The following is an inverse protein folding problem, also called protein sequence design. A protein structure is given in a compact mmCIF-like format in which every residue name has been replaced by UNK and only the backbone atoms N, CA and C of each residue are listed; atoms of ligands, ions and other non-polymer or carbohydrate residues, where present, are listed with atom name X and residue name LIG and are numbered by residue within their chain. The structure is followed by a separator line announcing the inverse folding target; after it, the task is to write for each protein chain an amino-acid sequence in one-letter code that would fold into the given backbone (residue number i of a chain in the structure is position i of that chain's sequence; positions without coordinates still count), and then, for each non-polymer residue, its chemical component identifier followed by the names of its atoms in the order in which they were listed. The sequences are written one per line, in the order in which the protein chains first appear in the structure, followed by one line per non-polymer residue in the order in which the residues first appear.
data_IF_953343930531
#
_entry.id   IF_953343930531
#
_cell.length_a   1.000
_cell.length_b   1.000
_cell.length_c   1.000
_cell.angle_alpha   90.00
_cell.angle_beta   90.00
_cell.angle_gamma   90.00
#
_symmetry.space_group_name_H-M   'P 1'
#
loop_
_entity.id
_entity.type
_entity.pdbx_description
1 polymer ?
#
# COMPACT_ATOMS: atom_id res chain seq x y z
N UNK A 1 -26.38 -28.85 -31.00
CA UNK A 1 -27.75 -27.46 -30.98
C UNK A 1 -28.55 -27.77 -30.13
N UNK A 2 -28.69 -26.35 -28.65
CA UNK A 2 -29.07 -26.47 -27.80
C UNK A 2 -30.22 -25.67 -28.09
N UNK A 3 -31.98 -26.34 -28.02
CA UNK A 3 -32.92 -25.30 -27.77
C UNK A 3 -32.89 -24.81 -26.62
N UNK A 4 -32.61 -23.52 -26.76
CA UNK A 4 -33.38 -22.46 -25.92
C UNK A 4 -33.98 -22.10 -26.13
N UNK A 5 -35.59 -23.00 -25.08
CA UNK A 5 -36.76 -22.41 -25.56
C UNK A 5 -36.82 -20.49 -24.87
N UNK A 6 -37.29 -20.30 -25.54
CA UNK A 6 -37.73 -18.66 -25.43
C UNK A 6 -38.31 -18.33 -23.62
N UNK A 7 -38.50 -19.34 -22.84
CA UNK A 7 -38.80 -18.79 -21.91
C UNK A 7 -38.08 -18.80 -20.88
N UNK A 8 -36.68 -19.82 -21.34
CA UNK A 8 -35.54 -19.61 -20.09
C UNK A 8 -34.57 -19.21 -20.29
N UNK A 9 -34.49 -18.27 -21.50
CA UNK A 9 -33.61 -17.13 -21.84
C UNK A 9 -33.48 -15.66 -20.98
N UNK A 10 -34.99 -15.80 -20.17
CA UNK A 10 -35.22 -14.77 -19.29
C UNK A 10 -34.79 -15.26 -17.94
N UNK A 11 -34.47 -16.16 -17.78
CA UNK A 11 -34.17 -17.06 -16.31
C UNK A 11 -32.37 -16.86 -16.30
N UNK A 12 -31.89 -17.25 -17.73
CA UNK A 12 -30.39 -16.65 -17.96
C UNK A 12 -29.96 -15.51 -17.43
N UNK A 13 -30.92 -14.65 -18.42
CA UNK A 13 -30.68 -13.02 -17.97
C UNK A 13 -30.67 -12.56 -16.60
N UNK A 14 -31.60 -13.23 -15.96
CA UNK A 14 -31.80 -12.35 -14.54
C UNK A 14 -30.80 -13.21 -13.80
N UNK A 15 -29.91 -14.24 -13.61
CA UNK A 15 -28.94 -15.02 -13.29
C UNK A 15 -27.71 -14.32 -14.05
N UNK A 16 -27.73 -13.64 -15.19
CA UNK A 16 -26.48 -12.72 -15.39
C UNK A 16 -26.64 -11.63 -14.56
N UNK A 17 -27.36 -11.00 -14.61
CA UNK A 17 -27.83 -9.94 -14.20
C UNK A 17 -27.28 -9.74 -12.28
N UNK A 18 -27.83 -11.09 -12.01
CA UNK A 18 -27.11 -11.19 -10.51
C UNK A 18 -25.61 -11.64 -10.32
N UNK A 19 -25.20 -12.23 -10.78
CA UNK A 19 -23.52 -12.25 -11.33
C UNK A 19 -22.49 -11.13 -10.86
N UNK A 20 -23.37 -10.44 -11.70
CA UNK A 20 -22.47 -8.87 -12.71
C UNK A 20 -23.08 -7.75 -11.08
N UNK A 21 -23.66 -8.09 -10.37
CA UNK A 21 -23.74 -7.19 -8.84
C UNK A 21 -22.85 -6.94 -7.84
N UNK A 22 -21.47 -8.26 -8.16
CA UNK A 22 -21.24 -8.59 -6.79
C UNK A 22 -19.91 -6.71 -6.92
N UNK A 23 -19.53 -6.36 -8.05
CA UNK A 23 -19.19 -4.81 -8.02
C UNK A 23 -17.56 -5.16 -8.11
N UNK A 24 -16.87 -6.40 -8.06
CA UNK A 24 -15.72 -6.83 -8.05
C UNK A 24 -14.98 -6.25 -9.79
N UNK A 25 -14.38 -5.43 -9.30
CA UNK A 25 -12.92 -4.52 -10.08
C UNK A 25 -11.86 -4.99 -10.34
N UNK A 26 -11.01 -4.91 -11.15
CA UNK A 26 -9.21 -5.33 -10.93
C UNK A 26 -8.79 -4.65 -9.98
N UNK A 27 -8.09 -4.59 -9.04
CA UNK A 27 -7.23 -3.61 -7.97
C UNK A 27 -6.40 -3.47 -8.75
N UNK A 28 -5.18 -1.95 -8.77
CA UNK A 28 -4.34 -1.93 -9.73
C UNK A 28 -4.46 -0.89 -10.97
N UNK A 29 -5.79 -0.47 -10.84
CA UNK A 29 -6.39 0.32 -12.02
C UNK A 29 -6.19 1.88 -11.77
N UNK A 30 -5.89 1.88 -10.37
CA UNK A 30 -6.23 3.44 -10.08
C UNK A 30 -4.93 4.54 -10.89
N UNK A 31 -5.45 5.61 -10.60
CA UNK A 31 -4.68 6.44 -11.09
C UNK A 31 -3.97 7.34 -9.86
N UNK A 32 -2.89 7.78 -10.34
CA UNK A 32 -1.76 8.37 -8.87
C UNK A 32 -2.98 9.41 -8.33
N UNK A 33 -2.59 10.26 -6.85
CA UNK A 33 -3.40 11.01 -6.63
C UNK A 33 -3.34 12.03 -7.25
N UNK A 34 -4.40 12.98 -7.73
CA UNK A 34 -4.36 14.37 -7.75
C UNK A 34 -3.10 14.29 -9.56
N UNK A 35 -2.93 13.18 -10.13
CA UNK A 35 -2.45 13.24 -11.08
C UNK A 35 -0.88 13.23 -11.29
N UNK A 36 -0.49 13.37 -10.20
CA UNK A 36 1.13 13.41 -10.08
C UNK A 36 1.91 11.74 -11.01
N UNK A 37 2.58 12.28 -11.70
CA UNK A 37 3.47 11.54 -12.61
C UNK A 37 5.09 11.30 -11.65
N UNK A 38 5.37 12.33 -11.36
CA UNK A 38 6.64 12.18 -10.81
C UNK A 38 6.73 12.55 -8.66
N UNK A 39 7.50 11.56 -8.49
CA UNK A 39 7.79 11.83 -6.49
C UNK A 39 9.53 11.27 -6.19
N UNK A 40 9.71 12.67 -5.64
CA UNK A 40 11.14 12.47 -4.81
C UNK A 40 10.02 11.88 -3.22
N UNK A 41 10.93 10.83 -3.07
CA UNK A 41 10.68 10.05 -1.20
C UNK A 41 11.97 10.23 -0.81
N UNK A 42 11.82 11.55 -0.30
CA UNK A 42 13.14 11.73 1.34
C UNK A 42 13.08 10.58 1.97
N UNK A 43 14.06 10.31 2.83
CA UNK A 43 14.40 9.63 4.02
C UNK A 43 13.56 10.26 4.96
N UNK A 44 13.16 8.90 5.57
CA UNK A 44 12.14 9.14 6.72
C UNK A 44 12.74 9.40 7.96
N UNK A 45 12.52 10.03 8.58
CA UNK A 45 13.28 10.29 10.06
C UNK A 45 12.59 9.71 11.03
N UNK A 46 13.67 9.36 11.67
CA UNK A 46 14.07 8.05 12.26
C UNK A 46 13.71 8.76 14.53
N UNK A 47 12.30 8.75 14.60
CA UNK A 47 12.14 9.07 16.13
C UNK A 47 12.35 7.74 17.39
N UNK A 48 12.40 6.71 16.84
CA UNK A 48 12.89 5.27 17.32
C UNK A 48 14.52 5.25 18.03
N UNK A 49 14.21 4.37 18.79
CA UNK A 49 15.50 3.74 19.13
C UNK A 49 16.90 2.58 18.40
N UNK A 50 16.16 2.91 17.21
CA UNK A 50 16.30 1.49 16.40
C UNK A 50 17.01 1.89 15.12
N UNK A 51 18.33 2.11 15.30
CA UNK A 51 19.66 2.55 13.86
C UNK A 51 19.19 1.63 12.90
N UNK A 52 18.83 2.83 11.89
CA UNK A 52 19.32 2.27 10.49
C UNK A 52 18.06 2.34 10.13
N UNK A 53 16.48 2.38 10.87
CA UNK A 53 14.81 2.05 10.23
C UNK A 53 14.99 2.91 9.43
N UNK A 54 15.17 4.28 9.50
CA UNK A 54 15.22 5.08 8.45
C UNK A 54 15.95 4.83 7.26
N UNK A 55 16.45 4.34 7.18
CA UNK A 55 16.94 3.61 5.37
C UNK A 55 16.42 2.57 5.25
N UNK A 56 16.19 1.77 5.91
CA UNK A 56 15.28 0.32 5.76
C UNK A 56 13.38 0.56 5.12
N UNK A 57 12.80 1.58 6.13
CA UNK A 57 11.70 1.69 5.62
C UNK A 57 11.97 2.86 4.28
N UNK A 58 12.37 3.58 4.01
CA UNK A 58 12.86 4.71 2.86
C UNK A 58 12.68 3.72 1.96
N UNK A 59 14.08 2.32 2.04
CA UNK A 59 14.18 2.42 0.59
C UNK A 59 12.91 0.75 0.41
N UNK A 60 12.39 0.27 1.51
CA UNK A 60 10.96 -0.21 1.00
C UNK A 60 9.72 0.71 0.53
N UNK A 61 10.13 1.51 0.83
CA UNK A 61 8.75 2.97 0.17
C UNK A 61 9.20 2.69 -1.60
N UNK A 62 10.72 3.36 -1.78
CA UNK A 62 10.98 3.69 -2.76
C UNK A 62 10.97 2.33 -4.11
N UNK A 63 11.01 0.81 -3.19
CA UNK A 63 10.65 -0.43 -4.03
C UNK A 63 9.05 -0.31 -4.56
N UNK A 64 7.90 -0.13 -3.58
CA UNK A 64 6.97 -0.18 -3.75
C UNK A 64 6.54 1.10 -4.46
N UNK A 65 7.16 2.30 -4.66
CA UNK A 65 6.64 3.08 -5.69
C UNK A 65 6.61 3.07 -6.90
N UNK A 66 8.07 1.98 -7.03
CA UNK A 66 8.63 1.86 -8.30
C UNK A 66 8.07 0.29 -8.71
N UNK A 67 7.52 -0.12 -7.73
CA UNK A 67 7.01 -1.60 -8.64
C UNK A 67 5.91 -1.85 -9.44
N UNK A 68 5.32 -0.24 -9.40
CA UNK A 68 3.99 -0.09 -9.92
C UNK A 68 4.11 0.47 -11.71
N UNK A 69 5.75 0.85 -11.94
CA UNK A 69 5.36 1.59 -12.97
C UNK A 69 4.74 2.62 -13.50
N UNK A 70 3.85 3.14 -12.52
CA UNK A 70 3.10 4.25 -12.86
C UNK A 70 3.39 5.57 -12.17
N UNK A 71 4.77 5.41 -11.25
CA UNK A 71 5.10 6.86 -10.98
C UNK A 71 6.75 6.51 -11.15
N UNK A 72 7.28 8.03 -11.68
CA UNK A 72 8.90 7.75 -11.48
C UNK A 72 9.04 8.98 -10.18
N UNK A 73 10.29 8.13 -9.89
CA UNK A 73 11.15 8.42 -9.08
C UNK A 73 12.36 9.86 -9.72
N UNK A 74 12.45 10.88 -9.01
CA UNK A 74 12.94 11.54 -9.75
C UNK A 74 13.43 12.37 -8.26
N UNK A 75 15.19 13.54 -8.70
CA UNK A 75 15.19 14.43 -7.51
C UNK A 75 14.16 15.03 -7.11
N UNK A 76 14.58 15.87 -5.75
CA UNK A 76 13.42 16.76 -5.38
C UNK A 76 13.28 17.83 -6.06
N UNK A 77 14.55 18.15 -6.70
CA UNK A 77 14.37 19.44 -7.80
C UNK A 77 13.19 19.31 -9.30
N UNK A 78 13.54 17.96 -9.53
CA UNK A 78 12.47 17.95 -10.70
C UNK A 78 10.59 17.05 -10.30
N UNK A 79 10.76 16.71 -9.19
CA UNK A 79 9.68 15.83 -8.65
C UNK A 79 8.33 17.13 -8.16
N UNK A 80 7.11 16.46 -8.74
CA UNK A 80 6.13 17.11 -8.77
C UNK A 80 5.46 16.97 -7.20
N UNK A 81 5.80 15.93 -6.36
CA UNK A 81 5.59 15.84 -5.28
C UNK A 81 6.99 14.97 -4.49
N UNK A 82 6.61 15.57 -2.77
CA UNK A 82 7.58 15.01 -2.07
C UNK A 82 6.66 14.24 -1.44
N UNK A 83 7.33 12.78 -1.10
CA UNK A 83 6.96 11.88 -0.27
C UNK A 83 7.74 11.80 0.96
N UNK A 84 6.86 12.26 2.25
CA UNK A 84 8.06 12.15 3.57
C UNK A 84 7.08 12.11 4.29
N UNK A 85 8.25 11.73 5.81
CA UNK A 85 7.49 10.97 7.27
C UNK A 85 8.66 11.02 7.91
N UNK A 86 7.74 10.25 8.60
CA UNK A 86 8.30 10.14 10.20
C UNK A 86 7.65 8.72 10.80
N UNK A 87 9.31 7.84 11.34
CA UNK A 87 9.09 7.21 11.87
C UNK A 87 8.75 7.43 13.47
N UNK A 88 7.39 7.26 14.41
CA UNK A 88 7.09 7.73 15.54
C UNK A 88 7.18 6.66 16.71
N UNK A 89 6.95 5.32 16.63
CA UNK A 89 7.64 4.36 17.66
C UNK A 89 7.67 3.33 16.85
N UNK A 90 8.72 2.23 17.27
CA UNK A 90 8.84 1.37 17.31
C UNK A 90 8.55 0.06 18.39
N UNK A 91 7.48 -0.40 18.97
CA UNK A 91 7.39 -1.32 19.62
C UNK A 91 7.30 -2.45 19.52
N UNK A 92 8.86 -3.22 21.01
CA UNK A 92 8.61 -4.91 20.73
C UNK A 92 8.06 -5.03 21.89
N UNK A 93 7.22 -6.24 21.70
CA UNK A 93 6.24 -7.10 22.79
C UNK A 93 6.41 -8.41 22.97
N UNK A 94 7.22 -9.31 23.56
CA UNK A 94 7.02 -10.69 23.68
C UNK A 94 5.60 -11.24 23.82
N UNK A 95 4.84 -12.01 22.84
CA UNK A 95 3.34 -12.39 23.01
C UNK A 95 3.07 -13.71 23.11
N UNK A 96 5.10 -13.89 23.83
CA UNK A 96 4.63 -15.85 23.69
C UNK A 96 5.81 -16.39 24.41
N UNK A 97 5.88 -17.46 25.32
CA UNK A 97 6.94 -17.63 25.92
C UNK A 97 6.78 -19.41 26.11
N UNK A 98 7.90 -19.59 25.80
CA UNK A 98 8.61 -21.16 26.67
C UNK A 98 8.97 -21.39 27.87
N UNK A 99 8.35 -21.52 28.66
CA UNK A 99 8.72 -21.69 30.68
C UNK A 99 9.12 -20.28 30.42
N UNK A 100 9.99 -20.35 31.63
CA UNK A 100 9.91 -18.82 32.43
C UNK A 100 10.72 -18.22 31.92
N UNK A 101 11.69 -18.35 31.31
CA UNK A 101 12.82 -17.55 30.64
C UNK A 101 13.07 -17.56 29.20
N UNK A 102 12.11 -17.85 28.07
CA UNK A 102 12.32 -17.92 26.78
C UNK A 102 11.34 -17.17 25.97
N UNK A 103 11.45 -16.29 25.31
CA UNK A 103 10.09 -15.66 24.76
C UNK A 103 10.35 -16.33 23.01
N UNK A 104 9.15 -17.22 23.14
CA UNK A 104 8.96 -17.75 21.43
C UNK A 104 8.53 -16.94 20.40
N UNK A 105 8.13 -15.78 21.13
CA UNK A 105 7.18 -15.02 19.24
C UNK A 105 7.93 -13.47 20.36
N UNK A 106 8.08 -12.56 18.98
CA UNK A 106 7.94 -11.32 19.70
C UNK A 106 7.10 -10.44 18.35
N UNK A 107 6.59 -9.45 18.73
CA UNK A 107 5.81 -8.46 18.10
C UNK A 107 6.32 -7.49 18.29
N UNK A 108 6.78 -6.91 17.00
CA UNK A 108 6.87 -5.50 16.25
C UNK A 108 5.49 -4.94 15.85
N UNK A 109 5.49 -3.53 16.75
CA UNK A 109 4.76 -2.85 16.12
C UNK A 109 5.08 -1.75 15.71
N UNK A 110 5.33 -0.95 14.52
CA UNK A 110 6.13 0.27 14.14
C UNK A 110 5.02 1.40 14.05
N UNK A 111 5.05 2.24 14.16
CA UNK A 111 3.62 3.87 13.39
C UNK A 111 4.46 4.79 13.10
N UNK A 112 4.07 4.87 11.88
CA UNK A 112 4.86 5.75 10.60
C UNK A 112 3.49 6.86 10.48
N UNK A 113 3.81 8.20 10.67
CA UNK A 113 3.28 9.10 9.86
C UNK A 113 3.62 9.76 8.18
N UNK A 114 3.13 9.33 7.00
CA UNK A 114 3.58 9.90 6.02
C UNK A 114 2.70 11.06 5.16
N UNK A 115 3.33 11.46 4.34
CA UNK A 115 2.52 12.81 3.87
C UNK A 115 2.97 12.78 2.36
N UNK A 116 2.29 13.13 1.59
CA UNK A 116 2.45 13.39 0.37
C UNK A 116 2.11 14.93 0.08
N UNK A 117 3.44 15.95 -0.44
CA UNK A 117 3.30 17.43 -0.75
C UNK A 117 3.13 17.26 -1.79
N UNK A 118 2.06 18.42 -2.87
CA UNK A 118 2.77 18.63 -3.88
C UNK A 118 3.88 19.92 -3.75
N UNK A 119 4.85 20.32 -5.01
CA UNK A 119 5.88 21.75 -5.02
C UNK A 119 4.91 22.69 -4.56
N UNK A 120 3.90 23.19 -5.02
CA UNK A 120 3.14 23.92 -4.74
C UNK A 120 2.30 24.41 -3.44
N UNK A 121 2.46 23.14 -2.49
CA UNK A 121 1.85 23.17 -1.15
C UNK A 121 0.63 22.59 -0.89
#
# INVERSE_FOLDING_TARGET
MLFLKKSNIWIIFLFLMTVSACGYKFAGGGSSPAGIKSICVVTLENRTSETGAENIFTNDLIYEVTRGNKIFLTNKDKAEALLSGVIKSMDIKTISHKGTHSSLERRVTIKVDIELTNTNG
#
